data_IF_676789465902
#
_entry.id   IF_676789465902
#
_cell.length_a   1.000
_cell.length_b   1.000
_cell.length_c   1.000
_cell.angle_alpha   90.00
_cell.angle_beta   90.00
_cell.angle_gamma   90.00
#
_symmetry.space_group_name_H-M   'P 1'
#
loop_
_entity.id
_entity.type
_entity.pdbx_description
1 polymer ?
#
# COMPACT_ATOMS: atom_id res chain seq x y z
N UNK A 1 -14.72 -7.36 10.07
CA UNK A 1 -14.99 -7.97 10.74
C UNK A 1 -16.37 -8.87 9.68
N UNK A 2 -17.32 -8.23 9.30
CA UNK A 2 -17.67 -8.19 8.01
C UNK A 2 -18.03 -8.86 7.33
N UNK A 3 -16.60 -9.12 6.25
CA UNK A 3 -16.03 -10.09 5.88
C UNK A 3 -15.56 -11.13 5.90
N UNK A 4 -14.97 -11.35 7.30
CA UNK A 4 -14.17 -12.36 7.54
C UNK A 4 -16.44 -13.21 7.97
N UNK A 5 -16.79 -12.72 8.50
CA UNK A 5 -18.06 -13.25 9.19
C UNK A 5 -18.85 -13.73 7.82
N UNK A 6 -18.68 -13.28 6.70
CA UNK A 6 -19.41 -13.69 5.21
C UNK A 6 -18.59 -14.58 4.74
N UNK A 7 -17.54 -15.21 5.58
CA UNK A 7 -16.61 -16.25 5.03
C UNK A 7 -15.33 -16.30 3.81
N UNK A 8 -15.21 -14.67 3.93
CA UNK A 8 -14.23 -13.94 3.00
C UNK A 8 -13.32 -13.27 3.73
N UNK A 9 -11.93 -13.96 3.05
CA UNK A 9 -10.29 -13.41 3.77
C UNK A 9 -10.35 -11.95 2.60
N UNK A 10 -9.24 -11.58 3.41
CA UNK A 10 -8.38 -10.24 3.18
C UNK A 10 -6.94 -9.78 2.72
N UNK A 11 -6.73 -9.20 1.87
CA UNK A 11 -4.94 -8.81 2.22
C UNK A 11 -4.94 -7.49 2.04
N UNK A 12 -4.66 -6.47 2.74
CA UNK A 12 -4.54 -5.46 2.65
C UNK A 12 -3.09 -4.34 2.60
N UNK A 13 -2.91 -3.52 2.16
CA UNK A 13 -1.45 -2.76 2.06
C UNK A 13 -1.24 -1.84 3.90
N UNK A 14 -0.43 -2.13 4.49
CA UNK A 14 -0.73 -1.52 5.48
C UNK A 14 0.68 0.09 5.37
N UNK A 15 0.22 0.78 6.26
CA UNK A 15 1.64 2.16 6.19
C UNK A 15 2.10 1.98 8.02
N UNK A 16 2.99 1.70 7.91
CA UNK A 16 3.14 1.85 9.28
C UNK A 16 3.95 3.03 10.11
N UNK A 17 3.28 3.79 10.39
CA UNK A 17 4.03 5.39 11.48
C UNK A 17 5.48 5.20 12.11
N UNK A 18 5.76 3.79 12.53
CA UNK A 18 6.97 3.58 12.75
C UNK A 18 7.49 2.56 12.21
N UNK A 19 9.33 2.26 12.64
CA UNK A 19 9.40 0.76 12.20
C UNK A 19 9.02 -0.23 13.03
N UNK A 20 8.76 -1.04 12.18
CA UNK A 20 7.70 -2.52 13.23
C UNK A 20 8.99 -3.17 13.84
N UNK A 21 8.16 -3.36 15.59
CA UNK A 21 9.62 -3.90 16.24
C UNK A 21 10.01 -5.23 15.71
N UNK A 22 9.91 -6.13 14.81
CA UNK A 22 10.14 -7.27 13.74
C UNK A 22 11.43 -6.91 13.34
N UNK A 23 11.02 -5.39 13.35
CA UNK A 23 13.10 -5.00 12.16
C UNK A 23 13.45 -4.76 13.28
N UNK A 24 12.85 -3.83 14.05
CA UNK A 24 13.88 -3.19 14.83
C UNK A 24 14.57 -4.32 15.77
N UNK A 25 14.20 -5.09 15.76
CA UNK A 25 15.04 -6.66 16.41
C UNK A 25 16.30 -7.42 15.80
N UNK A 26 15.55 -7.67 14.54
CA UNK A 26 16.29 -7.86 13.08
C UNK A 26 17.68 -7.10 12.86
N UNK A 27 17.27 -5.79 13.18
CA UNK A 27 18.86 -4.73 12.92
C UNK A 27 19.40 -4.67 14.58
N UNK A 28 19.02 -5.41 15.71
CA UNK A 28 19.85 -5.18 16.88
C UNK A 28 20.99 -6.77 16.80
N UNK A 29 20.13 -7.41 16.15
CA UNK A 29 20.86 -8.73 16.00
C UNK A 29 21.77 -8.40 15.14
N UNK A 30 21.65 -7.76 13.47
CA UNK A 30 22.31 -7.75 12.59
C UNK A 30 23.00 -6.63 12.36
N UNK A 31 24.05 -5.92 13.21
CA UNK A 31 24.10 -4.17 13.20
C UNK A 31 25.48 -4.44 12.12
N UNK A 32 24.81 -3.33 11.43
CA UNK A 32 25.60 -3.15 10.02
C UNK A 32 25.47 -3.46 8.84
N UNK A 33 24.33 -4.50 9.02
CA UNK A 33 23.77 -5.08 7.90
C UNK A 33 22.99 -4.56 7.12
N UNK A 34 22.84 -4.65 5.88
CA UNK A 34 21.82 -3.57 5.12
C UNK A 34 20.74 -4.54 4.43
N UNK A 35 19.69 -4.25 4.25
CA UNK A 35 18.52 -5.02 4.07
C UNK A 35 18.52 -5.48 2.54
N UNK A 36 18.23 -6.82 2.41
CA UNK A 36 17.85 -7.39 0.84
C UNK A 36 17.05 -7.41 0.23
N UNK A 37 16.86 -7.54 -1.05
CA UNK A 37 15.77 -6.76 -2.01
C UNK A 37 14.87 -7.84 -1.77
N UNK A 38 13.29 -7.84 -1.42
CA UNK A 38 12.60 -8.56 -1.52
C UNK A 38 12.86 -9.46 0.15
N UNK A 39 13.40 -9.26 1.12
CA UNK A 39 13.54 -9.72 2.33
C UNK A 39 12.20 -9.10 3.20
N UNK A 40 11.73 -10.36 4.01
CA UNK A 40 10.18 -10.29 4.50
C UNK A 40 10.76 -10.52 5.89
N UNK A 41 9.76 -9.65 6.89
CA UNK A 41 9.82 -10.06 8.25
C UNK A 41 8.45 -10.01 8.77
N UNK A 42 7.89 -11.12 9.16
CA UNK A 42 6.71 -11.54 9.98
C UNK A 42 5.91 -10.66 11.10
N UNK A 43 4.70 -10.29 11.54
CA UNK A 43 4.22 -10.17 12.99
C UNK A 43 3.10 -10.26 12.77
N UNK A 44 2.88 -11.32 13.93
CA UNK A 44 2.10 -11.56 14.31
C UNK A 44 1.08 -9.98 15.10
N UNK A 45 -0.94 -9.75 14.35
CA UNK A 45 -0.96 -8.63 14.75
C UNK A 45 -2.81 -9.01 15.12
N UNK A 46 -3.23 -8.17 16.04
CA UNK A 46 -4.65 -8.11 16.46
C UNK A 46 -5.08 -7.08 15.62
N UNK A 47 -5.65 -7.33 14.85
CA UNK A 47 -6.97 -6.59 13.84
C UNK A 47 -7.78 -5.51 14.52
N UNK A 48 -8.22 -5.68 15.61
CA UNK A 48 -8.66 -5.12 16.30
C UNK A 48 -7.89 -4.77 17.95
N UNK A 49 -7.31 -3.77 18.22
CA UNK A 49 -6.35 -3.10 18.81
C UNK A 49 -7.50 -3.25 20.21
N UNK A 50 -6.73 -4.33 21.44
CA UNK A 50 -7.47 -4.38 22.46
C UNK A 50 -8.54 -5.04 22.64
N UNK A 51 -9.22 -5.67 22.03
CA UNK A 51 -10.32 -6.02 22.49
C UNK A 51 -10.05 -8.21 22.18
N UNK A 52 -9.15 -8.60 21.22
CA UNK A 52 -8.61 -10.09 20.91
C UNK A 52 -7.31 -10.22 22.29
N UNK A 53 -7.22 -11.15 23.10
CA UNK A 53 -6.03 -11.63 23.19
C UNK A 53 -4.94 -12.22 22.51
N UNK A 54 -6.24 -13.10 21.78
CA UNK A 54 -5.22 -14.32 20.60
C UNK A 54 -4.91 -13.01 19.09
N UNK A 55 -3.71 -12.91 18.16
CA UNK A 55 -3.81 -12.43 16.95
C UNK A 55 -4.19 -13.52 16.45
N UNK A 56 -5.17 -12.67 15.29
CA UNK A 56 -5.94 -12.99 14.41
C UNK A 56 -5.88 -13.01 12.94
N UNK A 57 -4.55 -12.08 13.10
CA UNK A 57 -3.92 -11.80 11.76
C UNK A 57 -2.84 -11.43 11.76
N UNK A 58 -1.81 -11.37 10.46
CA UNK A 58 -0.84 -11.57 10.65
C UNK A 58 -0.23 -10.15 9.42
N UNK A 59 0.88 -9.57 9.83
CA UNK A 59 1.54 -8.33 9.09
C UNK A 59 3.05 -8.72 8.08
N UNK A 60 2.77 -8.82 7.12
CA UNK A 60 4.46 -9.33 6.61
C UNK A 60 5.02 -7.87 5.74
N UNK A 61 5.91 -7.85 6.78
CA UNK A 61 6.75 -6.25 5.98
C UNK A 61 8.17 -7.00 4.96
N UNK A 62 7.74 -6.16 3.77
CA UNK A 62 8.63 -6.81 2.47
C UNK A 62 9.64 -5.49 2.43
N UNK A 63 11.15 -5.66 2.04
CA UNK A 63 12.01 -4.23 1.57
C UNK A 63 11.92 -5.01 0.30
N UNK A 64 12.23 -3.20 -0.49
CA UNK A 64 12.36 -3.15 -1.54
C UNK A 64 12.99 -1.99 -2.33
N UNK A 65 14.52 -2.08 -2.62
CA UNK A 65 15.50 -1.02 -3.08
C UNK A 65 14.65 -0.24 -4.19
N UNK A 66 13.80 -0.56 -5.16
CA UNK A 66 13.82 0.05 -6.02
C UNK A 66 12.66 1.11 -5.27
N UNK A 67 11.77 1.04 -4.19
CA UNK A 67 10.96 1.47 -3.21
C UNK A 67 11.83 2.64 -2.37
N UNK A 68 12.87 1.57 -1.81
CA UNK A 68 13.66 2.90 -1.04
C UNK A 68 14.27 3.93 -2.03
N UNK A 69 14.57 3.39 -2.86
CA UNK A 69 15.52 4.59 -3.97
C UNK A 69 14.19 5.52 -4.14
N UNK A 70 13.20 5.51 -4.64
CA UNK A 70 11.94 6.42 -4.86
C UNK A 70 12.04 7.40 -3.98
N UNK A 71 11.73 6.35 -2.84
CA UNK A 71 11.13 7.25 -1.30
C UNK A 71 12.06 8.18 -1.18
N UNK A 72 13.35 7.62 -0.73
CA UNK A 72 14.58 8.29 -0.55
C UNK A 72 15.13 9.74 -1.19
N UNK A 73 14.57 9.50 -2.54
CA UNK A 73 14.86 10.59 -3.59
C UNK A 73 13.67 11.14 -3.31
N UNK A 74 12.68 11.10 -3.09
CA UNK A 74 11.19 11.90 -2.52
C UNK A 74 11.70 12.61 -1.21
N UNK A 75 12.20 12.09 -0.21
CA UNK A 75 12.41 13.12 0.50
C UNK A 75 13.51 14.07 0.60
N UNK A 76 14.49 13.52 0.02
CA UNK A 76 15.44 14.80 -0.03
C UNK A 76 15.27 15.58 -1.19
N UNK A 77 14.30 15.59 -1.62
CA UNK A 77 13.80 16.83 -2.92
C UNK A 77 12.79 17.63 -2.03
N UNK A 78 12.41 17.20 -0.72
CA UNK A 78 11.31 18.14 -0.02
C UNK A 78 12.11 18.59 0.83
N UNK A 79 12.69 17.88 1.51
CA UNK A 79 13.73 18.37 2.64
C UNK A 79 14.74 19.89 1.83
N UNK A 80 15.04 19.22 0.86
CA UNK A 80 15.79 20.34 0.07
C UNK A 80 15.07 21.66 -0.37
N UNK A 81 13.77 21.46 -0.84
CA UNK A 81 12.46 22.62 -0.75
C UNK A 81 12.35 23.28 0.48
N UNK A 82 12.23 22.52 1.19
CA UNK A 82 12.10 22.74 2.96
C UNK A 82 13.18 23.63 3.56
N UNK A 83 14.07 23.29 3.03
CA UNK A 83 15.57 24.20 2.93
C UNK A 83 15.77 25.16 2.52
N UNK A 84 15.52 25.26 1.77
CA UNK A 84 15.55 26.65 0.21
C UNK A 84 14.32 27.47 1.07
N UNK A 85 13.26 26.96 1.43
CA UNK A 85 12.01 27.61 1.75
C UNK A 85 12.43 28.18 3.49
N UNK A 86 13.24 28.20 4.07
CA UNK A 86 13.35 28.49 5.19
C UNK A 86 14.50 29.32 5.04
N UNK A 87 15.27 29.28 4.25
CA UNK A 87 16.96 29.99 4.12
C UNK A 87 16.12 31.28 3.20
N UNK A 88 14.88 31.27 3.13
CA UNK A 88 14.40 32.61 2.28
C UNK A 88 14.71 32.54 0.35
N UNK A 89 15.47 31.89 -0.25
CA UNK A 89 15.38 31.14 -1.07
C UNK A 89 14.10 31.41 -2.13
N UNK A 90 13.21 30.85 -1.86
CA UNK A 90 11.81 30.96 -2.20
C UNK A 90 10.82 30.88 -1.34
N UNK A 91 9.20 30.98 -1.77
CA UNK A 91 8.14 31.67 -1.27
C UNK A 91 8.36 30.37 0.12
N UNK A 92 7.43 30.15 0.87
CA UNK A 92 7.05 29.11 1.90
C UNK A 92 5.69 28.75 1.35
N UNK A 93 5.68 27.37 1.36
CA UNK A 93 4.43 26.82 0.75
C UNK A 93 4.19 25.60 1.51
N UNK A 94 2.52 25.44 1.90
CA UNK A 94 2.73 23.81 2.16
C UNK A 94 3.31 22.67 1.85
N UNK A 95 4.86 22.34 2.89
CA UNK A 95 6.25 21.54 2.61
C UNK A 95 5.58 20.45 4.32
N UNK A 96 5.41 19.54 3.50
CA UNK A 96 5.42 18.38 4.91
C UNK A 96 6.49 18.53 5.75
N UNK A 97 7.90 18.88 5.74
CA UNK A 97 8.29 18.85 6.38
C UNK A 97 9.23 20.50 6.86
N UNK A 98 8.08 21.37 7.09
CA UNK A 98 8.21 22.24 7.60
C UNK A 98 7.59 22.44 8.82
N UNK A 99 8.35 22.85 9.97
CA UNK A 99 7.65 23.08 10.91
C UNK A 99 6.61 24.26 10.46
N UNK A 100 5.36 24.49 10.77
CA UNK A 100 4.72 25.70 10.50
C UNK A 100 3.71 26.12 11.85
N UNK A 101 4.30 25.35 12.89
CA UNK A 101 3.70 25.50 14.08
C UNK A 101 4.41 26.57 15.05
N UNK A 102 5.43 26.56 14.53
CA UNK A 102 6.98 26.72 14.70
C UNK A 102 7.33 28.37 14.34
N UNK A 103 7.37 29.67 15.48
CA UNK A 103 7.88 31.21 15.17
C UNK A 103 8.33 31.10 14.26
N UNK A 104 9.43 30.57 14.01
CA UNK A 104 10.73 30.66 13.23
C UNK A 104 10.67 29.23 12.80
N UNK A 105 9.62 29.31 11.65
CA UNK A 105 9.19 28.19 10.46
C UNK A 105 10.87 27.46 10.09
N UNK A 106 10.97 26.08 10.93
CA UNK A 106 12.34 25.64 10.86
C UNK A 106 12.14 23.67 10.05
N UNK A 107 13.05 23.77 9.47
CA UNK A 107 13.00 22.56 8.95
C UNK A 107 12.92 21.09 9.60
N UNK A 108 11.86 20.60 9.19
CA UNK A 108 11.56 19.31 10.59
C UNK A 108 12.85 18.17 10.16
N UNK A 109 13.59 18.01 10.17
CA UNK A 109 14.70 16.66 10.38
C UNK A 109 14.65 15.98 10.75
N UNK A 110 13.73 15.52 12.23
CA UNK A 110 13.78 14.19 12.80
C UNK A 110 12.65 13.63 12.02
N UNK A 111 11.66 14.31 11.57
CA UNK A 111 10.47 13.81 11.12
C UNK A 111 11.42 13.16 9.20
N UNK A 112 12.27 13.88 8.84
CA UNK A 112 12.65 13.50 7.39
C UNK A 112 13.68 11.87 8.02
N UNK A 113 14.05 12.05 9.06
CA UNK A 113 15.06 10.88 9.63
C UNK A 113 13.97 9.55 9.76
N UNK A 114 13.09 9.51 10.05
CA UNK A 114 11.94 8.56 10.50
C UNK A 114 11.18 8.24 9.14
N UNK A 115 11.12 9.07 7.88
CA UNK A 115 10.45 8.40 6.62
C UNK A 115 11.81 7.72 6.17
N UNK A 116 13.30 8.36 6.59
CA UNK A 116 14.17 7.66 5.98
C UNK A 116 14.08 6.01 6.07
N UNK A 117 13.92 5.85 7.39
CA UNK A 117 14.03 4.85 8.21
C UNK A 117 13.17 4.03 7.69
N UNK A 118 12.06 4.49 7.17
CA UNK A 118 11.03 3.42 6.97
C UNK A 118 10.94 3.55 5.22
N UNK A 119 11.97 3.92 4.55
CA UNK A 119 12.07 3.89 3.20
C UNK A 119 12.52 2.32 2.53
N UNK A 120 11.52 2.27 1.56
CA UNK A 120 11.50 0.46 1.24
C UNK A 120 10.70 -0.34 1.54
N UNK A 121 9.92 -0.18 3.17
CA UNK A 121 9.65 -1.29 4.16
C UNK A 121 7.89 -1.00 3.39
N UNK A 122 7.34 -2.16 3.05
CA UNK A 122 5.86 -1.74 2.46
C UNK A 122 5.00 -3.21 3.73
N UNK A 123 4.07 -3.02 4.37
CA UNK A 123 3.38 -4.05 4.82
C UNK A 123 2.32 -4.54 4.42
N UNK A 124 2.14 -5.99 4.40
CA UNK A 124 0.75 -6.72 3.85
C UNK A 124 0.04 -7.34 5.27
N UNK A 125 -0.98 -6.65 5.63
CA UNK A 125 -1.88 -7.33 6.80
C UNK A 125 -3.00 -8.62 5.93
N UNK A 126 -3.20 -9.59 6.78
CA UNK A 126 -4.20 -10.39 6.14
C UNK A 126 -4.51 -10.93 7.48
N UNK A 127 -5.89 -11.61 7.36
CA UNK A 127 -6.08 -12.78 8.06
C UNK A 127 -5.82 -13.90 7.75
N UNK A 128 -5.32 -14.53 6.65
CA UNK A 128 -4.97 -15.93 6.00
C UNK A 128 -3.85 -16.39 6.85
N UNK A 129 -3.47 -16.00 7.82
CA UNK A 129 -2.51 -16.93 8.99
C UNK A 129 -1.73 -17.89 8.51
N UNK A 130 -2.29 -18.57 7.99
CA UNK A 130 -1.47 -19.88 7.38
C UNK A 130 -0.81 -20.34 5.83
N UNK A 131 -0.87 -18.75 5.19
CA UNK A 131 -0.85 -18.50 4.25
C UNK A 131 0.93 -17.83 3.96
N UNK A 132 2.11 -18.53 3.30
CA UNK A 132 3.05 -18.08 2.72
C UNK A 132 3.83 -16.48 2.66
N UNK A 133 4.37 -15.89 3.08
CA UNK A 133 4.12 -14.61 3.03
C UNK A 133 4.37 -14.18 1.48
N UNK A 134 5.30 -15.14 1.08
CA UNK A 134 5.50 -14.56 -0.75
C UNK A 134 3.77 -15.02 -1.08
N UNK A 135 3.36 -15.88 -0.89
CA UNK A 135 1.91 -16.13 -1.47
C UNK A 135 1.10 -14.53 -1.37
N UNK A 136 0.74 -14.51 0.16
CA UNK A 136 -0.13 -13.16 0.58
C UNK A 136 0.55 -11.55 -0.39
N UNK A 137 2.04 -11.42 -0.57
CA UNK A 137 2.26 -10.44 -1.44
C UNK A 137 1.67 -11.00 -2.67
N UNK A 138 2.07 -12.20 -3.33
CA UNK A 138 1.84 -12.35 -4.98
C UNK A 138 0.41 -12.19 -5.39
N UNK A 139 -0.48 -12.19 -4.37
CA UNK A 139 -2.02 -12.57 -4.45
C UNK A 139 -2.28 -10.62 -3.93
N UNK A 140 -1.62 -10.20 -3.59
CA UNK A 140 -1.33 -8.42 -3.49
C UNK A 140 -1.51 -7.86 -4.59
N UNK A 141 -0.04 -8.35 -4.95
CA UNK A 141 0.11 -8.04 -6.46
C UNK A 141 -0.69 -8.32 -7.23
N UNK A 142 -1.24 -9.18 -7.59
CA UNK A 142 -2.37 -9.53 -8.99
C UNK A 142 -3.28 -8.85 -8.82
N UNK A 143 -4.07 -8.05 -7.38
CA UNK A 143 -5.15 -7.02 -7.89
C UNK A 143 -4.60 -5.93 -8.65
N UNK A 144 -3.68 -5.55 -9.12
CA UNK A 144 -3.81 -5.01 -10.32
C UNK A 144 -4.47 -5.67 -11.56
N UNK A 145 -4.67 -6.54 -11.71
CA UNK A 145 -5.68 -7.33 -12.99
C UNK A 145 -6.93 -6.91 -12.39
N UNK A 146 -7.30 -7.05 -11.45
CA UNK A 146 -8.84 -6.49 -10.85
C UNK A 146 -9.13 -4.77 -11.35
N UNK A 147 -7.95 -4.10 -11.21
CA UNK A 147 -8.16 -2.65 -11.54
C UNK A 147 -7.91 -2.51 -13.25
N UNK A 148 -7.15 -3.24 -13.70
CA UNK A 148 -6.92 -3.59 -15.26
C UNK A 148 -8.43 -3.97 -15.69
N UNK A 149 -9.45 -4.82 -15.37
CA UNK A 149 -10.31 -5.43 -16.06
C UNK A 149 -11.79 -4.34 -15.61
N UNK A 150 -11.60 -3.84 -14.38
CA UNK A 150 -12.63 -2.48 -13.90
C UNK A 150 -12.11 -1.59 -15.11
N UNK A 151 -11.01 -1.14 -15.33
CA UNK A 151 -10.49 -0.10 -16.48
C UNK A 151 -11.00 -0.58 -18.38
N UNK A 152 -11.01 -1.96 -18.62
CA UNK A 152 -11.51 -2.56 -19.61
C UNK A 152 -13.33 -1.96 -19.68
N UNK A 153 -13.65 -3.11 -18.35
CA UNK A 153 -14.80 -2.81 -18.20
C UNK A 153 -15.94 -1.67 -18.69
N UNK A 154 -14.95 -0.61 -17.99
CA UNK A 154 -15.74 0.91 -18.31
C UNK A 154 -15.52 1.25 -19.48
N UNK A 155 -14.14 1.59 -20.21
CA UNK A 155 -13.68 2.29 -21.20
C UNK A 155 -14.60 1.07 -22.66
N UNK A 156 -14.04 -0.07 -22.70
CA UNK A 156 -14.24 -1.00 -23.90
C UNK A 156 -15.60 -1.07 -23.97
N UNK A 157 -15.78 -1.97 -22.87
CA UNK A 157 -17.05 -2.76 -22.82
C UNK A 157 -18.68 -1.57 -22.40
N UNK A 158 -17.88 -0.63 -22.03
CA UNK A 158 -18.69 0.42 -21.40
C UNK A 158 -19.95 -0.09 -20.51
N UNK A 159 -19.64 -0.44 -19.48
CA UNK A 159 -20.28 -0.87 -18.33
C UNK A 159 -20.83 -0.02 -17.94
N UNK A 160 -21.14 1.20 -18.35
CA UNK A 160 -21.81 2.39 -17.40
C UNK A 160 -23.81 2.43 -18.96
N UNK A 161 -24.21 2.03 -18.49
CA UNK A 161 -25.29 1.94 -18.54
C UNK A 161 -26.65 3.26 -18.57
N UNK A 162 -25.90 4.19 -19.10
CA UNK A 162 -26.08 5.70 -18.87
C UNK A 162 -27.60 6.09 -19.15
N UNK A 163 -28.28 5.53 -20.36
CA UNK A 163 -29.57 6.13 -20.78
C UNK A 163 -29.99 4.80 -20.52
N UNK A 164 -29.82 3.67 -19.88
CA UNK A 164 -30.86 2.46 -18.89
C UNK A 164 -31.14 2.79 -17.75
N UNK A 165 -33.28 2.55 -18.12
CA UNK A 165 -33.56 3.13 -16.64
C UNK A 165 -34.26 2.17 -16.30
N UNK A 166 -34.55 0.90 -16.80
CA UNK A 166 -35.31 -0.59 -16.49
C UNK A 166 -34.40 -1.27 -15.80
N UNK A 167 -34.71 -1.50 -14.15
CA UNK A 167 -33.89 -2.80 -13.89
C UNK A 167 -33.21 -4.13 -14.34
N UNK A 168 -34.04 -4.57 -15.39
CA UNK A 168 -34.08 -5.63 -16.31
C UNK A 168 -33.01 -5.44 -17.19
N UNK A 169 -33.04 -4.22 -17.83
CA UNK A 169 -32.46 -3.56 -18.75
C UNK A 169 -30.94 -3.32 -18.76
N UNK A 170 -30.57 -2.76 -17.01
CA UNK A 170 -29.24 -2.64 -16.53
C UNK A 170 -28.53 -3.94 -16.07
N UNK A 171 -29.37 -4.84 -15.42
CA UNK A 171 -28.88 -6.11 -15.04
C UNK A 171 -28.49 -7.38 -16.54
N UNK A 172 -29.12 -6.83 -17.50
CA UNK A 172 -28.94 -7.52 -18.98
C UNK A 172 -27.82 -6.67 -19.11
N UNK A 173 -27.87 -5.50 -19.34
CA UNK A 173 -26.81 -5.06 -20.10
C UNK A 173 -25.15 -5.26 -18.97
N UNK A 174 -25.38 -5.21 -17.61
CA UNK A 174 -23.85 -6.09 -16.75
C UNK A 174 -23.64 -7.09 -17.10
N UNK A 175 -24.38 -8.13 -17.26
CA UNK A 175 -24.45 -9.85 -17.56
C UNK A 175 -23.39 -9.61 -19.16
N UNK A 176 -24.17 -8.88 -19.77
CA UNK A 176 -23.26 -8.99 -21.27
C UNK A 176 -22.26 -9.11 -20.78
N UNK A 177 -21.32 -7.13 -20.38
CA UNK A 177 -20.00 -6.92 -20.22
C UNK A 177 -19.33 -8.00 -19.05
N UNK A 178 -19.83 -8.72 -18.14
CA UNK A 178 -19.19 -9.97 -17.23
C UNK A 178 -18.83 -10.80 -18.15
N UNK A 179 -20.20 -11.00 -19.36
CA UNK A 179 -19.53 -12.18 -19.86
C UNK A 179 -18.40 -12.09 -21.29
N UNK A 180 -18.75 -11.14 -21.71
CA UNK A 180 -17.19 -9.99 -22.48
C UNK A 180 -15.68 -9.97 -21.98
N UNK A 181 -16.09 -9.52 -20.77
CA UNK A 181 -14.66 -9.70 -19.96
C UNK A 181 -14.28 -11.07 -19.32
N UNK A 182 -15.01 -11.98 -18.49
CA UNK A 182 -14.53 -12.92 -18.86
C UNK A 182 -14.00 -13.82 -20.37
N UNK A 183 -14.48 -13.57 -21.42
CA UNK A 183 -13.90 -14.47 -22.65
C UNK A 183 -13.16 -13.75 -23.16
N UNK A 184 -12.75 -11.88 -22.98
CA UNK A 184 -11.35 -11.05 -23.04
C UNK A 184 -10.20 -11.71 -22.10
N UNK A 185 -10.84 -12.12 -20.52
CA UNK A 185 -9.94 -12.65 -20.11
C UNK A 185 -9.09 -14.11 -20.43
N UNK A 186 -10.06 -14.84 -20.91
CA UNK A 186 -9.71 -16.26 -20.92
C UNK A 186 -9.12 -16.02 -22.02
N UNK A 187 -8.62 -15.19 -23.59
CA UNK A 187 -8.23 -14.96 -24.60
C UNK A 187 -6.95 -14.58 -24.31
N UNK A 188 -6.82 -13.46 -23.39
CA UNK A 188 -5.72 -13.16 -22.88
C UNK A 188 -5.04 -14.31 -22.27
N UNK A 189 -4.84 -14.89 -21.35
CA UNK A 189 -4.29 -15.90 -20.26
C UNK A 189 -4.39 -16.81 -21.18
N UNK A 190 -4.66 -17.41 -22.76
CA UNK A 190 -4.41 -18.46 -23.17
C UNK A 190 -3.20 -17.90 -24.66
N UNK A 191 -2.77 -16.73 -25.02
CA UNK A 191 -2.15 -15.73 -25.80
C UNK A 191 -0.42 -15.80 -25.27
#
# INVERSE_FOLDING_TARGET
QALIDAGLHYILSVKTPTVPEVIETWRRENPGEDYTHGQIWTQASASDGRKRTTPNTVTHFQYSHDRARRSLRGIDEQVAKAKRAVDGDIAIKRNRYIDLSAPNKKVNYALAAKHRALAGIKGYETDLTTLPAQEVIGHYRRLFNIEKSFRMSKSDLKARPIYARKQDSITAHLHIVMAALAVAHLMETRS
#
